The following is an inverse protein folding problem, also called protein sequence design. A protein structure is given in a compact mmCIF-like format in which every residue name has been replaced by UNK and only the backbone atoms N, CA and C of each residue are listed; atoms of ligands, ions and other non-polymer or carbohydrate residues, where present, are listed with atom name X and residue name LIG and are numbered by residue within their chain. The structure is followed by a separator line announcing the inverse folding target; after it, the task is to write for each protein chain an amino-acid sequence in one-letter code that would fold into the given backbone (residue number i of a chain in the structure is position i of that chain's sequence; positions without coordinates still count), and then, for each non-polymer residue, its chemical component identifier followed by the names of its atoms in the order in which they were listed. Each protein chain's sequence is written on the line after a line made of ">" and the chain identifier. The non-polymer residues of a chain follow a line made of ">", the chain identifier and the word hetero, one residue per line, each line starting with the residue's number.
data_IF_799667513579
#
_entry.id   IF_799667513579
#
_cell.length_a   1.000
_cell.length_b   1.000
_cell.length_c   1.000
_cell.angle_alpha   90.00
_cell.angle_beta   90.00
_cell.angle_gamma   90.00
#
_symmetry.space_group_name_H-M   'P 1'
#
loop_
_entity.id
_entity.type
_entity.pdbx_description
1 polymer ?
#
# COMPACT_ATOMS: atom_id res chain seq x y z
N UNK A 1 -39.25 18.14 30.05
CA UNK A 1 -38.56 16.59 30.31
C UNK A 1 -38.45 16.27 28.66
N UNK A 2 -36.73 16.88 28.75
CA UNK A 2 -35.98 16.78 27.74
C UNK A 2 -35.02 15.47 27.57
N UNK A 3 -35.34 14.28 27.25
CA UNK A 3 -34.55 13.03 27.20
C UNK A 3 -35.13 12.28 25.62
N UNK A 4 -34.74 12.65 24.51
CA UNK A 4 -34.00 12.11 23.61
C UNK A 4 -33.11 13.18 22.38
N UNK A 5 -32.17 13.35 22.95
CA UNK A 5 -30.76 13.61 22.23
C UNK A 5 -29.89 12.28 22.52
N UNK A 6 -29.08 12.56 21.75
CA UNK A 6 -27.99 11.70 21.26
C UNK A 6 -27.67 10.26 21.66
N UNK A 7 -28.59 9.73 20.00
CA UNK A 7 -28.15 8.86 19.25
C UNK A 7 -27.33 9.07 18.09
N UNK A 8 -26.00 8.91 18.87
CA UNK A 8 -24.59 9.41 17.48
C UNK A 8 -24.66 8.39 16.50
N UNK A 9 -25.08 8.38 15.73
CA UNK A 9 -24.50 7.54 14.53
C UNK A 9 -23.28 7.27 14.29
N UNK A 10 -22.63 6.99 14.90
CA UNK A 10 -21.09 6.64 14.68
C UNK A 10 -21.14 5.44 13.63
N UNK A 11 -21.59 5.64 12.34
CA UNK A 11 -21.29 5.04 10.89
C UNK A 11 -19.85 5.04 11.10
N UNK A 12 -18.60 3.99 11.69
CA UNK A 12 -17.93 3.85 10.76
C UNK A 12 -17.85 3.39 9.65
N UNK A 13 -17.62 4.41 8.82
CA UNK A 13 -17.32 4.34 7.47
C UNK A 13 -15.93 3.15 7.43
N UNK A 14 -16.29 2.24 7.15
CA UNK A 14 -15.01 1.30 6.70
C UNK A 14 -14.99 1.14 5.19
N UNK A 15 -13.86 1.81 5.50
CA UNK A 15 -13.25 2.48 4.27
C UNK A 15 -12.98 1.22 3.89
N UNK A 16 -13.26 1.24 2.54
CA UNK A 16 -13.00 -0.34 1.42
C UNK A 16 -11.60 -0.22 1.56
N UNK A 17 -10.32 -0.63 2.23
CA UNK A 17 -8.92 -1.35 1.73
C UNK A 17 -9.16 -1.36 0.66
N UNK A 18 -9.04 -0.64 -0.72
CA UNK A 18 -8.87 -0.11 -1.90
C UNK A 18 -7.75 -1.26 -2.15
N UNK A 19 -8.48 -2.59 -2.44
CA UNK A 19 -7.29 -3.71 -2.47
C UNK A 19 -6.64 -3.42 -3.71
N UNK A 20 -5.01 -3.37 -3.45
CA UNK A 20 -4.44 -3.34 -4.72
C UNK A 20 -4.39 -2.21 -5.87
N UNK A 21 -3.30 -1.35 -5.46
CA UNK A 21 -3.58 -0.50 -6.71
C UNK A 21 -1.48 -1.41 -7.91
N UNK A 22 -2.48 -2.06 -8.83
CA UNK A 22 -1.85 -3.00 -9.84
C UNK A 22 -1.37 -2.02 -10.82
N UNK A 23 -0.04 -2.28 -11.06
CA UNK A 23 0.57 -1.69 -12.44
C UNK A 23 0.51 0.01 -12.36
N UNK A 24 0.69 0.24 -11.25
CA UNK A 24 1.50 2.01 -11.26
C UNK A 24 2.64 1.71 -10.47
N UNK A 25 3.22 2.90 -11.16
CA UNK A 25 4.68 2.92 -9.97
C UNK A 25 4.54 3.53 -8.51
N UNK A 26 5.13 2.93 -7.97
CA UNK A 26 5.38 3.27 -6.28
C UNK A 26 4.73 4.71 -5.99
N UNK A 27 5.39 5.34 -6.63
CA UNK A 27 5.30 7.18 -6.41
C UNK A 27 3.79 7.33 -6.76
N UNK A 28 3.03 6.84 -7.71
CA UNK A 28 1.89 7.55 -7.98
C UNK A 28 0.93 6.74 -6.77
N UNK A 29 1.32 5.25 -6.64
CA UNK A 29 0.37 4.33 -5.12
C UNK A 29 0.36 5.27 -4.24
N UNK A 30 1.97 5.73 -3.96
CA UNK A 30 1.94 6.09 -2.80
C UNK A 30 1.32 7.72 -2.54
N UNK A 31 1.18 8.89 -3.74
CA UNK A 31 0.59 9.73 -3.56
C UNK A 31 -0.72 9.02 -3.79
N UNK A 32 -1.70 8.53 -4.24
CA UNK A 32 -2.87 8.41 -4.06
C UNK A 32 -3.25 7.74 -2.98
N UNK A 33 -2.96 6.85 -2.20
CA UNK A 33 -2.76 5.96 -0.88
C UNK A 33 -2.98 8.04 0.03
N UNK A 34 -1.74 9.00 -0.18
CA UNK A 34 -1.99 9.95 0.87
C UNK A 34 -2.65 10.43 0.79
N UNK A 35 -3.19 11.13 -0.52
CA UNK A 35 -4.72 11.55 -1.38
C UNK A 35 -5.65 11.27 -0.87
N UNK A 36 -5.93 9.89 -0.60
CA UNK A 36 -7.03 9.41 -0.15
C UNK A 36 -7.33 8.80 1.52
N UNK A 37 -6.23 8.94 2.14
CA UNK A 37 -6.04 9.39 3.73
C UNK A 37 -5.99 8.12 3.88
N UNK A 38 -5.55 6.66 3.18
CA UNK A 38 -5.76 5.52 3.46
C UNK A 38 -4.80 5.27 4.91
N UNK A 39 -5.38 4.47 5.83
CA UNK A 39 -4.53 4.17 6.57
C UNK A 39 -3.71 2.72 6.40
N UNK A 40 -3.94 1.67 5.67
CA UNK A 40 -2.89 0.99 4.99
C UNK A 40 -3.04 1.10 3.43
N UNK A 41 -2.23 0.70 2.72
CA UNK A 41 -2.04 -0.06 0.83
C UNK A 41 -1.22 -0.77 1.54
N UNK A 42 -1.78 -1.91 -0.30
CA UNK A 42 -0.76 -3.04 -0.40
C UNK A 42 -0.51 -2.89 -1.90
N UNK A 43 0.80 -2.74 -2.58
CA UNK A 43 1.03 -2.66 -3.40
C UNK A 43 1.76 -4.28 -4.14
N UNK A 44 1.82 -4.39 -5.50
CA UNK A 44 2.87 -4.93 -6.08
C UNK A 44 3.99 -4.29 -6.82
N UNK A 45 5.32 -4.89 -6.49
CA UNK A 45 6.48 -4.10 -7.01
C UNK A 45 6.66 -5.71 -8.26
N UNK A 46 6.99 -4.87 -8.92
CA UNK A 46 7.19 -5.80 -10.66
C UNK A 46 8.92 -5.85 -10.48
N UNK A 47 9.19 -7.91 -10.42
CA UNK A 47 10.15 -7.94 -10.27
C UNK A 47 10.56 -8.62 -12.15
N UNK A 48 9.87 -8.00 -12.73
CA UNK A 48 9.91 -8.40 -14.51
C UNK A 48 11.25 -8.21 -15.14
N UNK A 49 11.60 -9.43 -15.46
CA UNK A 49 13.27 -9.59 -16.77
C UNK A 49 14.49 -8.33 -16.66
N UNK A 50 15.36 -8.71 -16.07
CA UNK A 50 16.56 -8.28 -16.41
C UNK A 50 17.61 -7.65 -15.12
N UNK A 51 17.22 -7.68 -14.25
CA UNK A 51 18.02 -7.42 -13.18
C UNK A 51 17.91 -8.03 -11.62
N UNK A 52 17.90 -9.37 -12.13
CA UNK A 52 17.13 -10.26 -11.19
C UNK A 52 17.81 -9.86 -9.46
N UNK A 53 18.85 -9.38 -9.01
CA UNK A 53 19.79 -9.32 -7.99
C UNK A 53 19.84 -7.80 -7.41
N UNK A 54 19.70 -6.80 -8.53
CA UNK A 54 19.94 -5.31 -8.34
C UNK A 54 18.54 -4.56 -8.42
N UNK A 55 17.78 -4.85 -9.86
CA UNK A 55 16.47 -4.39 -9.96
C UNK A 55 15.37 -3.95 -8.64
N UNK A 56 14.94 -5.65 -8.77
CA UNK A 56 14.30 -5.54 -7.42
C UNK A 56 14.22 -4.85 -6.24
N UNK A 57 15.83 -4.89 -5.71
CA UNK A 57 15.98 -4.44 -4.47
C UNK A 57 16.41 -2.57 -4.53
N UNK A 58 16.89 -2.39 -5.87
CA UNK A 58 16.52 -1.01 -6.02
C UNK A 58 14.83 -0.29 -6.07
N UNK A 59 13.97 -1.10 -6.56
CA UNK A 59 12.75 -0.46 -7.18
C UNK A 59 12.18 -0.66 -5.98
N UNK A 60 12.37 -1.86 -4.89
CA UNK A 60 11.86 -1.65 -3.37
C UNK A 60 12.30 -0.88 -2.54
N UNK A 61 13.39 -0.24 -3.12
CA UNK A 61 13.83 0.88 -2.05
C UNK A 61 13.18 2.17 -2.69
N UNK A 62 13.12 1.96 -3.44
CA UNK A 62 12.42 3.28 -4.26
C UNK A 62 10.97 3.89 -3.41
N UNK A 63 10.17 1.76 -3.64
CA UNK A 63 9.04 2.53 -3.64
C UNK A 63 8.78 2.72 -1.91
N UNK A 64 10.22 2.03 -1.35
CA UNK A 64 9.73 2.82 0.23
C UNK A 64 10.18 3.70 0.95
N UNK A 65 11.12 4.84 0.26
CA UNK A 65 11.24 6.21 0.35
C UNK A 65 10.08 6.77 -0.16
N UNK A 66 9.19 6.62 -1.28
CA UNK A 66 7.59 7.21 -1.87
C UNK A 66 6.99 7.16 -0.86
N UNK A 67 6.67 6.08 0.09
CA UNK A 67 5.76 5.69 0.91
C UNK A 67 6.08 6.72 2.09
N UNK A 68 7.69 6.48 2.64
CA UNK A 68 8.15 6.96 3.74
C UNK A 68 7.44 8.69 3.50
N UNK A 69 8.01 9.36 2.35
CA UNK A 69 8.03 10.91 2.09
C UNK A 69 6.77 11.13 2.45
N UNK A 70 6.09 10.47 2.52
CA UNK A 70 3.91 10.65 2.77
C UNK A 70 3.41 10.32 4.31
N UNK A 71 4.72 9.67 5.41
CA UNK A 71 4.43 9.27 6.67
C UNK A 71 4.15 7.42 6.42
N UNK A 72 4.40 6.86 5.67
CA UNK A 72 3.54 5.67 5.52
C UNK A 72 4.70 5.00 6.16
N UNK A 73 4.83 3.77 6.65
CA UNK A 73 6.21 2.44 7.15
C UNK A 73 5.78 1.37 6.55
N UNK A 74 7.11 0.53 6.02
CA UNK A 74 6.92 -0.87 5.71
C UNK A 74 6.04 -1.68 6.65
N UNK A 75 5.53 -2.33 6.71
CA UNK A 75 5.01 -3.55 7.29
C UNK A 75 5.02 -5.03 7.10
N UNK A 76 4.77 -5.19 5.31
CA UNK A 76 5.04 -6.81 5.20
C UNK A 76 5.25 -6.50 3.66
N UNK A 77 6.23 -7.27 3.57
CA UNK A 77 7.00 -7.63 2.22
C UNK A 77 6.85 -8.93 1.69
N UNK A 78 6.12 -9.74 0.91
CA UNK A 78 5.63 -10.72 0.34
C UNK A 78 5.97 -11.27 -0.78
N UNK A 79 6.87 -12.23 -1.52
CA UNK A 79 7.19 -12.60 -2.62
C UNK A 79 5.94 -13.45 -2.98
N UNK A 80 5.38 -12.56 -4.84
CA UNK A 80 4.78 -13.36 -5.56
C UNK A 80 5.32 -14.21 -6.59
N UNK A 81 5.31 -15.15 -6.68
CA UNK A 81 5.69 -16.05 -7.41
C UNK A 81 4.42 -17.32 -8.14
N UNK A 82 4.75 -17.15 -9.52
CA UNK A 82 3.46 -17.64 -10.37
C UNK A 82 4.22 -18.73 -11.41
N UNK A 83 4.21 -20.51 -11.63
CA UNK A 83 4.53 -21.01 -12.37
C UNK A 83 6.18 -21.68 -11.85
N UNK A 84 6.43 -20.92 -11.09
CA UNK A 84 7.71 -21.45 -10.21
C UNK A 84 9.04 -20.24 -10.47
N UNK A 85 8.41 -19.11 -10.99
CA UNK A 85 9.12 -17.75 -11.39
C UNK A 85 8.66 -16.46 -10.16
N UNK A 86 9.67 -15.69 -9.87
CA UNK A 86 9.26 -14.74 -9.46
C UNK A 86 8.51 -13.95 -9.96
N UNK A 87 7.46 -12.79 -9.58
CA UNK A 87 6.66 -12.33 -10.35
C UNK A 87 7.34 -10.85 -9.86
N UNK A 88 7.40 -10.78 -8.18
CA UNK A 88 7.21 -9.48 -7.88
C UNK A 88 7.71 -9.85 -6.14
N UNK A 89 7.22 -8.62 -5.61
CA UNK A 89 6.90 -8.57 -4.28
C UNK A 89 5.51 -7.90 -3.78
N UNK A 90 4.90 -8.13 -3.08
CA UNK A 90 3.52 -7.70 -2.63
C UNK A 90 4.26 -6.81 -1.23
N UNK A 91 4.05 -5.26 -1.17
CA UNK A 91 4.18 -4.84 -0.37
C UNK A 91 3.22 -3.90 0.95
N UNK A 92 3.25 -3.87 2.21
CA UNK A 92 2.19 -3.30 2.51
C UNK A 92 2.61 -2.25 3.27
N UNK A 93 2.17 -0.95 3.26
CA UNK A 93 2.34 0.31 3.83
C UNK A 93 1.29 0.79 4.41
N UNK A 94 1.79 1.27 6.07
CA UNK A 94 0.55 1.72 7.34
C UNK A 94 1.10 3.00 7.30
N UNK A 95 0.00 3.50 7.95
CA UNK A 95 0.23 5.09 8.82
C UNK A 95 0.74 4.51 10.68
N UNK A 96 1.43 5.17 10.57
CA UNK A 96 1.31 5.15 12.44
C UNK A 96 -0.08 5.09 13.42
#
# INVERSE_FOLDING_TARGET
>A
MFRLLSALLLTLAMVPAQAAIFGKSPEKSAAEAAAASMSAVTILIDASWGFRNQGAANDLSKSHQAFAQRGYKVVSVEPYIENGDLQGFFVTYQKP
#
